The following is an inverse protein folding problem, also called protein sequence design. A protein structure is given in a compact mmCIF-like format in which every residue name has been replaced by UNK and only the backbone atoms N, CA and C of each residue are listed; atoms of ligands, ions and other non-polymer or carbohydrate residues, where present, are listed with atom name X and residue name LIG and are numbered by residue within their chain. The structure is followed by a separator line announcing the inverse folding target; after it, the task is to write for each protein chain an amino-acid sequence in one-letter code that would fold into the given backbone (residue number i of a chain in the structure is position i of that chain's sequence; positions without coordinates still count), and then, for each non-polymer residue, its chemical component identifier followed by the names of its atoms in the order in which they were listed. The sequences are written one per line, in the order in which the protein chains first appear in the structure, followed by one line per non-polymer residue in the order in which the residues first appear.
data_IF_735378992790
#
_entry.id   IF_735378992790
#
_cell.length_a   1.000
_cell.length_b   1.000
_cell.length_c   1.000
_cell.angle_alpha   90.00
_cell.angle_beta   90.00
_cell.angle_gamma   90.00
#
_symmetry.space_group_name_H-M   'P 1'
#
loop_
_entity.id
_entity.type
_entity.pdbx_description
1 polymer ?
#
# COMPACT_ATOMS: atom_id res chain seq x y z
N UNK A 1 -3.17 14.05 -19.84
CA UNK A 1 -3.15 14.33 -17.97
C UNK A 1 -2.27 13.58 -17.47
N UNK A 2 -1.31 13.98 -16.70
CA UNK A 2 -0.36 13.36 -15.86
C UNK A 2 -0.51 12.34 -14.72
N UNK A 3 -0.01 11.36 -14.20
CA UNK A 3 -0.34 10.91 -12.91
C UNK A 3 -0.76 11.64 -11.96
N UNK A 4 -1.85 11.15 -11.13
CA UNK A 4 -2.30 12.44 -10.34
C UNK A 4 -4.00 13.07 -10.61
N UNK A 5 -4.45 13.27 -12.00
CA UNK A 5 -4.93 13.53 -12.51
C UNK A 5 -5.43 12.86 -13.67
N UNK A 6 -6.92 12.91 -13.78
CA UNK A 6 -8.06 12.52 -15.06
C UNK A 6 -8.60 13.40 -15.47
N UNK A 7 -9.56 12.92 -17.00
CA UNK A 7 -10.58 13.76 -17.23
C UNK A 7 -11.52 12.51 -17.93
N UNK A 8 -12.56 13.00 -17.50
CA UNK A 8 -14.18 12.23 -18.43
C UNK A 8 -13.96 12.70 -19.69
N UNK A 9 -13.22 13.77 -20.31
CA UNK A 9 -13.14 13.17 -21.82
C UNK A 9 -12.27 13.06 -22.76
N UNK A 10 -12.18 11.98 -23.49
CA UNK A 10 -11.62 10.69 -23.78
C UNK A 10 -10.60 11.25 -25.01
N UNK A 11 -10.38 12.48 -24.78
CA UNK A 11 -8.98 13.32 -25.69
C UNK A 11 -9.09 14.91 -25.17
N UNK A 12 -8.80 15.02 -23.73
CA UNK A 12 -8.02 15.81 -22.96
C UNK A 12 -6.71 16.11 -23.31
N UNK A 13 -6.23 16.67 -24.95
CA UNK A 13 -5.07 16.84 -24.79
C UNK A 13 -4.32 18.56 -24.11
N UNK A 14 -5.21 18.77 -23.57
CA UNK A 14 -4.84 19.61 -22.86
C UNK A 14 -4.45 19.75 -21.39
N UNK A 15 -3.75 20.01 -20.79
CA UNK A 15 -3.17 20.17 -19.38
C UNK A 15 -4.42 20.91 -18.45
N UNK A 16 -4.88 21.72 -18.95
CA UNK A 16 -6.39 22.78 -18.24
C UNK A 16 -7.71 21.76 -18.18
N UNK A 17 -7.59 20.20 -18.85
CA UNK A 17 -9.14 19.50 -18.78
C UNK A 17 -8.65 18.69 -18.04
N UNK A 18 -7.87 18.61 -17.54
CA UNK A 18 -7.33 17.11 -16.19
C UNK A 18 -7.46 17.95 -15.00
N UNK A 19 -8.39 16.83 -14.63
CA UNK A 19 -9.09 17.00 -12.77
C UNK A 19 -8.01 16.60 -12.34
N UNK A 20 -7.61 17.09 -10.99
CA UNK A 20 -6.71 16.32 -10.11
C UNK A 20 -7.61 15.24 -8.62
N UNK A 21 -6.71 14.15 -8.76
CA UNK A 21 -7.45 13.37 -7.40
C UNK A 21 -7.83 14.26 -6.36
N UNK A 22 -8.76 13.80 -5.90
CA UNK A 22 -9.16 14.33 -4.36
C UNK A 22 -8.01 14.55 -3.13
N UNK A 23 -7.53 14.78 -1.97
CA UNK A 23 -6.89 14.81 -1.01
C UNK A 23 -7.22 12.79 -0.54
N UNK A 24 -5.82 12.11 -0.03
CA UNK A 24 -6.29 10.98 0.43
C UNK A 24 -6.67 10.21 -0.91
N UNK A 25 -6.43 10.55 -2.19
CA UNK A 25 -6.49 9.43 -3.60
C UNK A 25 -5.12 9.85 -4.31
N UNK A 26 -4.75 9.03 -4.68
CA UNK A 26 -3.42 9.18 -5.70
C UNK A 26 -3.96 8.00 -6.72
N UNK A 27 -3.28 8.52 -8.37
CA UNK A 27 -3.61 7.81 -9.22
C UNK A 27 -2.13 7.58 -10.33
N UNK A 28 -1.69 6.13 -10.35
CA UNK A 28 -0.47 6.28 -11.03
C UNK A 28 -0.35 6.57 -12.78
N UNK A 29 -1.95 5.78 -13.15
CA UNK A 29 -1.97 5.86 -14.83
C UNK A 29 -1.59 7.34 -15.18
N UNK A 30 -1.07 7.84 -16.07
CA UNK A 30 -1.11 8.28 -16.78
C UNK A 30 -2.39 8.47 -18.09
N UNK A 31 -2.74 9.63 -18.21
CA UNK A 31 -4.02 9.47 -19.43
C UNK A 31 -5.49 8.95 -18.89
N UNK A 32 -5.40 8.86 -17.11
CA UNK A 32 -6.58 7.88 -17.05
C UNK A 32 -7.94 9.27 -17.41
N UNK A 33 -8.89 8.17 -17.80
CA UNK A 33 -10.33 8.83 -18.38
C UNK A 33 -11.36 9.17 -17.56
N UNK A 34 -11.25 8.67 -16.35
CA UNK A 34 -12.43 8.33 -15.47
C UNK A 34 -12.17 9.14 -13.16
N UNK A 35 -13.03 9.79 -12.81
CA UNK A 35 -12.99 10.19 -11.44
C UNK A 35 -12.38 8.31 -10.77
N UNK A 36 -12.62 7.55 -10.89
CA UNK A 36 -12.99 6.26 -10.45
C UNK A 36 -11.54 5.38 -10.41
N UNK A 37 -10.92 5.98 -11.38
CA UNK A 37 -9.20 5.80 -11.59
C UNK A 37 -8.51 6.17 -10.13
N UNK A 38 -9.19 7.38 -9.77
CA UNK A 38 -8.30 7.70 -8.28
C UNK A 38 -8.93 6.73 -7.00
N UNK A 39 -6.98 5.92 -6.90
CA UNK A 39 -7.47 4.77 -6.02
C UNK A 39 -6.99 5.14 -4.30
N UNK A 40 -7.95 5.66 -3.47
CA UNK A 40 -7.41 5.55 -2.49
C UNK A 40 -6.59 5.57 -1.68
N UNK A 41 -5.39 6.08 -0.77
CA UNK A 41 -4.30 5.88 0.17
C UNK A 41 -4.71 4.03 0.21
N UNK A 42 -4.11 3.25 0.38
CA UNK A 42 -3.94 2.15 1.52
C UNK A 42 -3.83 2.60 2.91
N UNK A 43 -4.47 1.85 3.98
CA UNK A 43 -4.36 1.74 5.84
C UNK A 43 -2.35 2.49 5.41
N UNK A 44 -2.22 2.90 6.66
CA UNK A 44 -0.77 3.15 6.77
C UNK A 44 -0.04 3.91 5.74
N UNK A 45 -0.45 4.91 4.81
CA UNK A 45 -0.69 5.68 3.56
C UNK A 45 -1.11 6.59 3.72
N UNK A 46 -1.22 7.81 3.50
CA UNK A 46 -1.71 9.18 3.01
C UNK A 46 -1.42 9.86 2.04
N UNK A 47 -2.25 10.65 1.58
CA UNK A 47 -1.45 12.22 0.69
C UNK A 47 -2.84 13.06 1.12
N UNK A 48 -1.75 14.20 1.42
CA UNK A 48 -2.60 15.43 1.42
C UNK A 48 -2.77 16.48 0.15
N UNK A 49 -1.99 16.18 -0.57
CA UNK A 49 -2.28 17.26 -1.53
C UNK A 49 -2.69 16.46 -2.80
N UNK A 50 -3.90 17.57 -3.30
CA UNK A 50 -4.89 16.67 -4.55
C UNK A 50 -3.56 16.49 -5.98
N UNK A 51 -3.93 15.58 -6.75
CA UNK A 51 -3.11 15.67 -7.90
C UNK A 51 -1.71 14.68 -7.48
N UNK A 52 -2.03 13.92 -6.42
CA UNK A 52 -0.66 13.06 -6.04
C UNK A 52 -0.71 11.67 -6.60
N UNK A 53 0.29 11.24 -7.17
CA UNK A 53 0.71 10.29 -8.20
C UNK A 53 0.89 8.74 -7.11
N UNK A 54 1.31 9.07 -6.41
CA UNK A 54 1.53 8.14 -5.20
C UNK A 54 0.84 8.65 -3.60
N UNK A 55 0.71 7.85 -2.59
CA UNK A 55 0.63 7.95 -1.13
C UNK A 55 1.98 7.64 -0.57
N UNK A 56 2.12 8.46 0.38
CA UNK A 56 3.06 8.28 1.86
C UNK A 56 3.12 7.92 2.52
N UNK A 57 4.03 6.35 2.61
CA UNK A 57 4.00 5.76 4.03
C UNK A 57 3.85 7.19 5.65
N UNK A 58 3.26 7.09 6.76
CA UNK A 58 2.85 7.42 7.83
C UNK A 58 4.31 6.88 8.27
N UNK A 59 4.84 8.01 8.67
CA UNK A 59 6.58 7.96 9.32
C UNK A 59 6.59 7.51 10.82
N UNK A 60 7.45 6.90 11.21
CA UNK A 60 7.64 6.47 12.94
C UNK A 60 7.22 7.48 13.45
N UNK A 61 6.53 7.49 14.27
CA UNK A 61 5.63 8.19 15.49
C UNK A 61 4.10 8.32 14.77
N UNK A 62 4.02 7.81 14.22
CA UNK A 62 2.40 8.11 13.42
C UNK A 62 1.97 6.88 12.72
N UNK A 63 0.51 6.13 12.87
CA UNK A 63 -0.40 5.65 11.95
C UNK A 63 -1.45 6.10 11.35
N UNK A 64 -1.53 5.17 10.48
CA UNK A 64 -2.88 5.30 9.84
C UNK A 64 -3.89 4.36 9.52
N UNK A 65 -5.00 3.98 10.01
CA UNK A 65 -6.08 3.08 10.22
C UNK A 65 -7.28 3.15 9.27
N UNK A 66 -7.33 4.18 8.35
CA UNK A 66 -8.42 4.54 7.13
C UNK A 66 -7.64 4.53 6.00
N UNK A 67 -8.72 3.83 5.59
CA UNK A 67 -8.01 4.20 3.86
C UNK A 67 -8.52 5.69 3.34
N UNK A 68 -7.87 6.28 2.57
CA UNK A 68 -8.18 7.62 2.08
C UNK A 68 -7.29 8.42 2.89
N UNK A 69 -6.65 8.31 4.09
CA UNK A 69 -6.17 9.31 4.65
C UNK A 69 -5.52 10.35 4.02
N UNK A 70 -5.63 11.91 4.40
CA UNK A 70 -4.81 12.98 3.93
C UNK A 70 -4.19 13.32 4.87
N UNK A 71 -3.46 12.48 6.11
CA UNK A 71 -2.76 12.88 7.35
C UNK A 71 -2.67 11.61 7.68
N UNK A 72 -1.50 11.48 8.09
CA UNK A 72 -0.69 10.36 9.30
C UNK A 72 -2.17 11.31 10.87
N UNK A 73 -2.42 9.83 11.76
CA UNK A 73 -2.44 10.14 13.09
C UNK A 73 -1.30 9.81 13.94
N UNK A 74 -0.93 11.30 14.67
CA UNK A 74 0.50 10.94 15.61
C UNK A 74 -0.10 10.08 16.86
N UNK A 75 0.89 9.26 17.00
CA UNK A 75 0.67 8.80 18.46
C UNK A 75 0.64 9.03 19.48
N UNK A 76 0.10 8.89 20.64
CA UNK A 76 -0.19 9.84 21.91
C UNK A 76 1.27 9.73 22.74
N UNK A 77 1.20 10.69 23.24
CA UNK A 77 2.40 11.53 24.07
C UNK A 77 2.63 10.09 24.86
N UNK A 78 4.44 10.36 24.76
CA UNK A 78 5.03 9.02 24.92
C UNK A 78 5.06 7.68 24.51
N UNK A 79 4.31 7.87 23.70
CA UNK A 79 4.36 6.26 22.51
C UNK A 79 4.90 6.85 21.30
N UNK A 80 5.50 5.79 20.17
CA UNK A 80 5.61 6.16 18.75
C UNK A 80 5.46 4.74 18.27
N UNK A 81 5.90 4.77 17.11
CA UNK A 81 5.48 3.58 16.00
C UNK A 81 7.13 3.07 15.69
N UNK A 82 7.69 1.97 15.38
CA UNK A 82 9.11 1.74 15.39
C UNK A 82 9.26 1.63 13.64
N UNK A 83 8.28 1.54 12.86
CA UNK A 83 7.75 1.40 11.26
C UNK A 83 7.52 2.52 11.17
N UNK A 84 7.95 2.99 9.62
CA UNK A 84 6.92 3.69 8.77
C UNK A 84 5.62 2.74 7.80
N UNK A 85 4.45 3.17 7.80
CA UNK A 85 3.41 2.40 7.30
C UNK A 85 2.31 2.04 8.08
N UNK A 86 2.74 2.24 10.00
CA UNK A 86 1.84 1.59 11.05
C UNK A 86 0.73 1.84 10.43
N UNK A 87 -0.12 0.91 11.11
CA UNK A 87 -1.72 0.89 10.22
C UNK A 87 -2.64 1.32 11.23
N UNK A 88 -2.20 0.82 12.69
CA UNK A 88 -2.94 0.80 13.77
C UNK A 88 -2.14 1.86 15.37
N UNK A 89 -3.58 1.98 15.82
CA UNK A 89 -2.54 2.62 17.69
C UNK A 89 -2.24 2.17 18.32
N UNK A 90 -2.33 0.69 18.34
CA UNK A 90 -1.45 -0.31 18.84
C UNK A 90 -0.20 -0.95 19.14
N UNK A 91 0.05 -0.57 17.09
CA UNK A 91 1.77 -0.16 17.06
C UNK A 91 2.12 1.29 17.47
N UNK A 92 1.72 2.13 18.43
CA UNK A 92 2.26 2.76 19.16
C UNK A 92 2.91 2.40 20.60
N UNK A 93 4.09 2.09 20.72
CA UNK A 93 4.76 1.69 21.55
C UNK A 93 5.51 2.67 22.18
N UNK A 94 5.14 2.40 23.94
CA UNK A 94 6.43 3.87 24.66
C UNK A 94 7.45 2.54 24.53
N UNK A 95 8.90 3.85 24.27
CA UNK A 95 10.28 2.79 24.59
C UNK A 95 10.39 2.38 25.83
N UNK A 96 9.81 1.14 26.67
CA UNK A 96 10.48 0.74 27.65
C UNK A 96 11.21 0.09 27.41
N UNK A 97 12.37 -0.43 27.66
CA UNK A 97 13.36 -1.46 27.72
C UNK A 97 12.71 -2.88 27.98
N UNK A 98 12.49 -3.68 26.34
CA UNK A 98 12.53 -4.98 26.64
C UNK A 98 12.11 -5.53 28.04
N UNK A 99 11.15 -6.25 28.70
CA UNK A 99 11.24 -7.08 29.61
C UNK A 99 12.48 -8.54 28.64
N UNK A 100 13.39 -8.61 30.31
CA UNK A 100 14.53 -9.80 29.46
C UNK A 100 13.89 -10.85 29.06
N UNK A 101 12.91 -11.02 28.41
CA UNK A 101 12.45 -12.68 28.47
C UNK A 101 11.05 -12.27 27.23
N UNK A 102 11.80 -12.70 25.95
CA UNK A 102 10.50 -13.16 25.07
C UNK A 102 9.50 -12.62 24.30
N UNK A 103 9.71 -12.19 23.41
CA UNK A 103 8.68 -12.26 22.30
C UNK A 103 9.92 -12.34 21.13
N UNK A 104 9.61 -12.79 20.51
CA UNK A 104 9.85 -13.10 18.52
C UNK A 104 8.83 -12.07 18.23
N UNK A 105 8.60 -11.04 17.90
CA UNK A 105 7.13 -10.32 17.29
C UNK A 105 8.00 -10.55 15.81
N UNK A 106 8.06 -11.91 15.34
CA UNK A 106 8.63 -11.70 13.97
C UNK A 106 6.94 -11.26 13.29
N UNK A 107 7.60 -9.19 12.57
CA UNK A 107 7.10 -8.73 11.84
C UNK A 107 7.80 -10.33 10.50
N UNK A 108 6.63 -10.67 9.81
CA UNK A 108 6.61 -11.07 8.99
C UNK A 108 6.24 -10.64 8.13
N UNK A 109 6.81 -9.34 7.72
CA UNK A 109 7.24 -8.53 6.59
C UNK A 109 7.70 -8.94 5.53
N UNK A 110 6.95 -9.91 4.48
CA UNK A 110 7.33 -9.66 3.02
C UNK A 110 6.01 -10.49 2.43
N UNK A 111 5.28 -9.47 1.77
CA UNK A 111 4.57 -10.08 0.39
C UNK A 111 5.43 -11.36 -0.59
N UNK A 112 5.32 -12.17 -0.99
CA UNK A 112 5.47 -13.27 -1.04
C UNK A 112 6.89 -13.35 -2.76
N UNK A 113 8.14 -13.42 -2.37
CA UNK A 113 9.00 -13.83 -3.28
C UNK A 113 8.57 -15.19 -3.94
N UNK A 114 7.88 -14.83 -4.92
CA UNK A 114 8.00 -15.91 -5.96
C UNK A 114 9.44 -16.23 -7.08
N UNK A 115 10.24 -17.42 -6.21
CA UNK A 115 10.81 -17.53 -7.33
C UNK A 115 11.70 -19.35 -6.70
N UNK A 116 11.35 -20.52 -8.01
CA UNK A 116 12.61 -21.42 -7.92
C UNK A 116 11.48 -22.40 -8.30
N UNK A 117 11.13 -23.01 -8.87
CA UNK A 117 12.20 -24.30 -9.86
C UNK A 117 12.49 -25.31 -8.91
N UNK A 118 11.87 -26.49 -9.57
CA UNK A 118 12.62 -28.09 -9.09
C UNK A 118 11.83 -29.03 -9.21
N UNK A 119 12.58 -30.06 -9.80
CA UNK A 119 11.84 -31.45 -10.37
C UNK A 119 11.58 -32.21 -9.69
N UNK A 120 11.07 -33.14 -9.79
CA UNK A 120 10.53 -34.06 -8.97
C UNK A 120 10.03 -35.31 -9.68
N UNK A 121 10.79 -36.09 -10.48
CA UNK A 121 10.33 -37.38 -11.44
C UNK A 121 9.99 -38.15 -10.28
N UNK A 122 8.88 -38.84 -10.49
CA UNK A 122 8.43 -40.36 -10.04
C UNK A 122 7.03 -41.07 -10.77
N UNK A 123 7.85 -42.07 -11.35
CA UNK A 123 6.75 -43.27 -12.40
C UNK A 123 6.34 -43.30 -11.89
N UNK A 124 4.76 -43.65 -12.14
CA UNK A 124 3.67 -45.36 -12.36
C UNK A 124 3.00 -45.19 -13.63
N UNK A 125 3.16 -45.54 -13.83
CA UNK A 125 2.95 -46.28 -15.58
C UNK A 125 1.08 -47.04 -15.25
N UNK A 126 0.77 -46.63 -16.13
CA UNK A 126 -1.08 -47.22 -16.67
C UNK A 126 -0.69 -47.90 -17.56
N UNK A 127 -1.13 -48.86 -18.01
CA UNK A 127 -0.70 -49.58 -19.64
C UNK A 127 -2.31 -48.97 -19.93
N UNK A 128 -2.93 -48.42 -21.26
CA UNK A 128 -4.17 -48.37 -21.58
C UNK A 128 -3.90 -49.26 -23.23
N UNK A 129 -4.80 -50.07 -23.10
CA UNK A 129 -4.90 -50.90 -24.17
C UNK A 129 -5.66 -50.48 -25.46
N UNK A 130 -4.35 -51.02 -26.63
CA UNK A 130 -5.29 -50.75 -28.01
C UNK A 130 -6.37 -51.57 -29.17
N UNK A 131 -7.39 -51.22 -29.14
CA UNK A 131 -7.82 -51.83 -30.44
C UNK A 131 -8.06 -50.98 -31.83
#
# INVERSE_FOLDING_TARGET
CAAGTYSEKASASEESACLACGPGKYQPIEGAQSAKLCIPCAVGNFTGKPGSPLCEKCLAGSFGDEFGMTSCTPCPKGTWTRYSGSLRRDQCVSWVKPPSTSQPDEDEGSDDGEDEDGEGDDEDGEEYPTW
#
